data_IF_909532764929
#
_entry.id   IF_909532764929
#
_cell.length_a   1.000
_cell.length_b   1.000
_cell.length_c   1.000
_cell.angle_alpha   90.00
_cell.angle_beta   90.00
_cell.angle_gamma   90.00
#
_symmetry.space_group_name_H-M   'P 1'
#
loop_
_entity.id
_entity.type
_entity.pdbx_description
1 polymer ?
#
# COMPACT_ATOMS: atom_id res chain seq x y z
N UNK A 1 -47.09 22.50 -29.82
CA UNK A 1 -47.95 22.26 -31.23
C UNK A 1 -47.09 20.69 -31.83
N UNK A 2 -47.94 19.74 -32.56
CA UNK A 2 -47.43 18.72 -33.27
C UNK A 2 -47.68 18.91 -34.99
N UNK A 3 -47.27 18.15 -35.89
CA UNK A 3 -46.62 17.34 -36.23
C UNK A 3 -45.05 17.58 -37.32
N UNK A 4 -43.93 16.73 -37.95
CA UNK A 4 -44.12 15.81 -38.85
C UNK A 4 -43.28 14.99 -38.93
N UNK A 5 -43.38 13.69 -39.76
CA UNK A 5 -42.30 12.96 -40.11
C UNK A 5 -42.32 12.53 -42.00
N UNK A 6 -41.70 11.61 -42.02
CA UNK A 6 -41.98 11.02 -43.31
C UNK A 6 -40.26 11.92 -44.43
N UNK A 7 -39.85 11.13 -45.31
CA UNK A 7 -39.27 10.49 -46.26
C UNK A 7 -38.39 10.33 -46.66
N UNK A 8 -37.82 9.15 -46.60
CA UNK A 8 -38.07 7.63 -47.16
C UNK A 8 -37.86 8.01 -49.10
N UNK A 9 -36.72 6.98 -49.74
CA UNK A 9 -36.68 6.59 -50.45
C UNK A 9 -35.33 5.49 -51.33
N UNK A 10 -35.16 4.51 -51.23
CA UNK A 10 -34.50 3.61 -52.99
C UNK A 10 -32.75 4.01 -52.87
N UNK A 11 -32.47 3.07 -53.75
CA UNK A 11 -32.51 1.64 -54.56
C UNK A 11 -31.36 0.69 -53.83
N UNK A 12 -31.56 -0.59 -54.67
CA UNK A 12 -30.68 -1.75 -54.24
C UNK A 12 -29.81 -1.61 -55.69
N UNK A 13 -28.37 -2.86 -55.27
CA UNK A 13 -28.06 -3.56 -56.50
C UNK A 13 -27.37 -4.65 -55.64
N UNK A 14 -27.40 -5.52 -56.27
CA UNK A 14 -27.22 -7.27 -55.75
C UNK A 14 -26.53 -8.13 -57.16
N UNK A 15 -25.07 -8.31 -56.68
CA UNK A 15 -24.38 -9.40 -57.48
C UNK A 15 -23.59 -10.28 -57.18
N UNK A 16 -23.98 -11.63 -57.56
CA UNK A 16 -23.36 -12.76 -56.92
C UNK A 16 -22.90 -13.51 -58.44
N UNK A 17 -21.91 -13.66 -58.58
CA UNK A 17 -21.68 -15.50 -59.82
C UNK A 17 -20.53 -15.63 -59.09
N UNK A 18 -20.34 -16.63 -59.89
CA UNK A 18 -19.85 -17.91 -59.22
C UNK A 18 -18.55 -18.60 -60.52
N UNK A 19 -17.31 -19.04 -59.68
CA UNK A 19 -16.56 -20.63 -59.88
C UNK A 19 -15.68 -20.46 -61.11
N UNK A 20 -14.39 -20.64 -60.70
CA UNK A 20 -13.22 -21.14 -61.93
C UNK A 20 -12.81 -22.60 -61.07
N UNK A 21 -12.86 -23.02 -61.63
CA UNK A 21 -12.29 -24.81 -60.42
C UNK A 21 -10.75 -25.08 -60.88
N UNK A 22 -10.13 -25.57 -60.28
CA UNK A 22 -8.87 -26.46 -60.39
C UNK A 22 -8.57 -27.71 -59.22
N UNK A 23 -8.37 -28.60 -59.68
CA UNK A 23 -7.86 -29.88 -59.24
C UNK A 23 -6.57 -29.43 -59.68
N UNK A 24 -5.77 -30.30 -58.18
CA UNK A 24 -5.86 -31.60 -56.80
C UNK A 24 -4.99 -31.57 -55.77
N UNK A 25 -5.51 -32.12 -54.61
CA UNK A 25 -5.34 -33.44 -54.77
C UNK A 25 -5.72 -33.71 -52.94
N UNK A 26 -6.21 -35.34 -52.59
CA UNK A 26 -6.73 -35.21 -51.26
C UNK A 26 -6.09 -36.07 -50.48
N UNK A 27 -5.74 -35.69 -49.38
CA UNK A 27 -5.29 -37.21 -48.55
C UNK A 27 -6.22 -37.11 -47.42
N UNK A 28 -6.66 -38.31 -46.36
CA UNK A 28 -7.27 -38.37 -45.07
C UNK A 28 -5.94 -37.77 -43.91
N UNK A 29 -6.33 -37.75 -42.77
CA UNK A 29 -5.22 -37.39 -41.66
C UNK A 29 -4.89 -38.79 -41.05
N UNK A 30 -4.08 -38.59 -40.93
CA UNK A 30 -3.17 -39.79 -39.95
C UNK A 30 -2.36 -38.87 -38.51
N UNK A 31 -2.25 -39.48 -37.28
CA UNK A 31 -1.88 -39.81 -36.21
C UNK A 31 -0.99 -38.28 -35.42
N UNK A 32 -1.07 -37.83 -34.58
CA UNK A 32 -0.54 -36.62 -33.59
C UNK A 32 0.61 -37.38 -33.30
N UNK A 33 2.05 -36.51 -33.72
CA UNK A 33 2.81 -36.80 -32.13
C UNK A 33 2.73 -35.72 -31.76
N UNK A 34 3.10 -35.58 -30.47
CA UNK A 34 3.12 -34.65 -29.31
C UNK A 34 4.45 -34.09 -28.91
N UNK A 35 4.34 -32.63 -29.35
CA UNK A 35 5.75 -32.40 -28.61
C UNK A 35 5.44 -30.65 -28.02
N UNK A 36 5.78 -31.00 -26.51
CA UNK A 36 5.06 -29.56 -25.73
C UNK A 36 6.13 -28.70 -26.19
N UNK A 37 6.69 -27.89 -26.16
CA UNK A 37 7.63 -26.65 -26.21
C UNK A 37 6.90 -25.72 -25.56
N UNK A 38 7.09 -25.30 -24.46
CA UNK A 38 5.93 -24.08 -23.49
C UNK A 38 6.76 -23.08 -23.89
N UNK A 39 5.98 -21.96 -24.48
CA UNK A 39 5.79 -20.47 -24.49
C UNK A 39 6.73 -19.55 -23.18
N UNK A 40 7.75 -19.56 -22.83
CA UNK A 40 8.47 -18.92 -21.47
C UNK A 40 7.33 -17.75 -21.41
N UNK A 41 6.35 -17.47 -20.85
CA UNK A 41 6.07 -16.35 -19.85
C UNK A 41 6.71 -15.77 -19.25
N UNK A 42 6.96 -14.43 -19.37
CA UNK A 42 7.80 -13.14 -18.52
C UNK A 42 7.01 -14.01 -17.18
N UNK A 43 7.77 -13.51 -16.60
CA UNK A 43 7.60 -14.77 -14.74
C UNK A 43 7.77 -13.02 -14.31
N UNK A 44 6.32 -12.78 -13.81
CA UNK A 44 6.18 -12.50 -12.58
C UNK A 44 6.16 -13.16 -11.43
N UNK A 45 7.27 -12.76 -10.92
CA UNK A 45 7.20 -13.46 -9.44
C UNK A 45 6.22 -13.59 -8.47
N UNK A 46 5.21 -14.47 -8.55
CA UNK A 46 4.05 -14.48 -7.62
C UNK A 46 5.15 -14.44 -5.99
N UNK A 47 4.55 -13.38 -5.34
CA UNK A 47 5.33 -13.70 -3.68
C UNK A 47 4.78 -14.55 -3.17
N UNK A 48 5.44 -15.24 -2.18
CA UNK A 48 4.88 -16.66 -2.11
C UNK A 48 4.06 -15.62 -0.67
N UNK A 49 3.04 -17.13 -0.17
CA UNK A 49 2.07 -16.02 0.82
C UNK A 49 3.28 -16.05 2.41
N UNK A 50 4.10 -16.94 1.95
CA UNK A 50 5.06 -16.73 3.46
C UNK A 50 5.95 -15.70 3.04
N UNK A 51 6.01 -14.92 2.07
CA UNK A 51 7.09 -14.29 1.98
C UNK A 51 6.21 -12.78 2.28
N UNK A 52 4.84 -12.89 1.79
CA UNK A 52 3.88 -11.78 1.89
C UNK A 52 4.15 -11.25 3.98
N UNK A 53 3.62 -12.71 4.37
CA UNK A 53 3.75 -13.19 5.82
C UNK A 53 4.88 -12.70 6.75
N UNK A 54 5.76 -12.59 6.42
CA UNK A 54 7.43 -12.50 6.70
C UNK A 54 7.22 -10.94 6.48
N UNK A 55 7.23 -10.56 5.14
CA UNK A 55 7.18 -8.84 5.30
C UNK A 55 6.15 -8.41 6.38
N UNK A 56 5.14 -8.67 6.71
CA UNK A 56 3.90 -7.98 7.32
C UNK A 56 4.86 -8.10 8.97
N UNK A 57 5.62 -9.24 9.40
CA UNK A 57 5.78 -9.80 10.88
C UNK A 57 6.54 -8.71 10.82
N UNK A 58 7.67 -8.09 10.27
CA UNK A 58 8.83 -7.33 10.54
C UNK A 58 8.03 -5.72 10.91
N UNK A 59 8.83 -5.19 11.21
CA UNK A 59 8.97 -3.71 12.10
C UNK A 59 9.21 -3.14 10.27
N UNK A 60 7.96 -2.62 9.81
CA UNK A 60 8.03 -1.53 8.08
C UNK A 60 7.08 -0.30 8.73
N UNK A 61 7.10 0.49 7.82
CA UNK A 61 6.23 1.52 7.55
C UNK A 61 4.71 1.26 6.85
N UNK A 62 3.90 1.24 7.69
CA UNK A 62 1.97 0.40 7.30
C UNK A 62 1.82 1.35 5.65
N UNK A 63 1.09 0.89 5.19
CA UNK A 63 0.31 1.73 4.33
C UNK A 63 -1.45 0.73 5.20
N UNK A 64 -2.01 2.42 5.22
CA UNK A 64 -3.69 1.97 5.52
C UNK A 64 -4.43 2.74 4.47
N UNK A 65 -5.41 2.06 4.78
CA UNK A 65 -6.79 2.47 3.74
C UNK A 65 -7.95 2.98 4.27
N UNK A 66 -8.85 4.21 4.25
CA UNK A 66 -10.16 3.94 3.90
C UNK A 66 -10.66 3.18 3.20
N UNK A 67 -11.85 2.31 2.96
CA UNK A 67 -11.99 1.78 1.61
C UNK A 67 -13.92 2.29 1.73
N UNK A 68 -14.55 3.25 1.06
CA UNK A 68 -15.98 3.13 1.23
C UNK A 68 -16.93 2.49 0.65
N UNK A 69 -17.43 1.53 1.78
CA UNK A 69 -18.28 0.24 1.86
C UNK A 69 -19.69 0.77 0.50
N UNK A 70 -18.62 -0.16 -0.60
CA UNK A 70 -19.71 -0.07 -2.00
C UNK A 70 -20.19 0.95 -2.80
N UNK A 71 -18.70 2.08 -3.68
CA UNK A 71 -19.05 3.11 -4.20
C UNK A 71 -19.15 4.26 -3.17
N UNK A 72 -19.76 5.63 -2.88
CA UNK A 72 -19.79 6.41 -2.01
C UNK A 72 -21.10 5.85 -0.70
N UNK A 73 -20.80 4.97 -0.32
CA UNK A 73 -21.49 4.47 0.89
C UNK A 73 -22.80 3.67 0.22
N UNK A 74 -22.56 2.33 -0.15
CA UNK A 74 -24.52 1.77 -0.51
C UNK A 74 -24.33 1.96 -1.40
N UNK A 75 -23.80 1.98 -2.49
CA UNK A 75 -23.78 2.53 -4.29
C UNK A 75 -23.58 1.01 -4.50
N UNK A 76 -23.76 0.83 -5.68
CA UNK A 76 -23.34 -0.33 -6.14
C UNK A 76 -21.38 -0.60 -6.65
N UNK A 77 -21.00 -1.48 -5.74
CA UNK A 77 -19.40 -1.36 -6.42
C UNK A 77 -19.18 -1.23 -7.62
N UNK A 78 -17.95 -1.01 -8.02
CA UNK A 78 -17.60 -0.57 -9.80
C UNK A 78 -17.25 -1.85 -10.02
N UNK A 79 -17.57 -2.09 -11.33
CA UNK A 79 -17.31 -3.79 -11.81
C UNK A 79 -17.38 -5.06 -10.61
N UNK A 80 -18.25 -4.56 -10.20
CA UNK A 80 -18.47 -5.80 -8.85
C UNK A 80 -17.60 -5.76 -8.12
N UNK A 81 -16.62 -5.58 -7.53
CA UNK A 81 -15.13 -5.36 -7.37
C UNK A 81 -16.10 -5.26 -5.54
N UNK A 82 -14.65 -5.37 -4.41
CA UNK A 82 -14.83 -5.47 -3.20
C UNK A 82 -13.83 -5.23 -2.46
N UNK A 83 -13.70 -4.92 -1.08
CA UNK A 83 -12.60 -5.04 -0.07
C UNK A 83 -11.93 -6.09 -0.10
N UNK A 84 -12.04 -7.12 -0.31
CA UNK A 84 -11.21 -8.35 0.11
C UNK A 84 -10.04 -8.47 -1.40
N UNK A 85 -10.23 -7.37 -2.56
CA UNK A 85 -9.19 -7.25 -3.58
C UNK A 85 -8.44 -6.09 -3.46
N UNK A 86 -8.19 -5.20 -2.38
CA UNK A 86 -7.15 -4.32 -2.37
C UNK A 86 -5.31 -5.25 -2.34
N UNK A 87 -4.67 -4.38 -2.20
CA UNK A 87 -3.47 -5.16 -2.48
C UNK A 87 -3.12 -6.04 -1.36
N UNK A 88 -2.32 -6.93 -1.66
CA UNK A 88 -1.81 -8.29 -0.75
C UNK A 88 -0.61 -7.51 0.35
N UNK A 89 -0.48 -6.56 0.02
CA UNK A 89 0.81 -5.66 0.89
C UNK A 89 -0.01 -4.64 1.43
N UNK A 90 -1.47 -4.30 1.82
CA UNK A 90 -2.02 -3.16 2.47
C UNK A 90 -1.72 -3.94 3.75
N UNK A 91 -1.58 -3.28 4.86
CA UNK A 91 -1.57 -3.86 6.26
C UNK A 91 -2.65 -3.35 7.16
N UNK A 92 -3.98 -2.51 7.25
CA UNK A 92 -4.48 -1.80 7.65
C UNK A 92 -5.71 -1.53 6.32
N UNK A 93 -6.49 -2.70 6.23
CA UNK A 93 -7.95 -1.88 5.64
C UNK A 93 -9.09 -1.01 6.75
N UNK A 94 -9.36 0.24 6.70
CA UNK A 94 -10.48 0.84 7.35
C UNK A 94 -11.68 0.57 6.82
N UNK A 95 -12.34 -0.05 7.15
CA UNK A 95 -14.16 -0.39 6.59
C UNK A 95 -14.92 1.13 7.17
N UNK A 96 -15.29 2.25 5.74
CA UNK A 96 -15.89 3.29 6.23
C UNK A 96 -17.39 3.28 5.88
N UNK A 97 -18.07 3.88 6.51
CA UNK A 97 -19.39 4.06 6.39
C UNK A 97 -20.47 2.45 6.41
N UNK A 98 -19.39 1.35 7.08
CA UNK A 98 -20.62 0.27 6.92
C UNK A 98 -21.75 0.71 8.25
N UNK A 99 -22.39 -0.21 8.24
CA UNK A 99 -23.50 -0.40 8.92
C UNK A 99 -23.99 -2.30 8.99
N UNK A 100 -24.80 -2.72 9.66
CA UNK A 100 -25.71 -4.36 9.92
C UNK A 100 -26.78 -4.23 8.77
N UNK A 101 -26.90 -3.33 8.41
CA UNK A 101 -28.10 -3.01 7.35
C UNK A 101 -27.43 -2.88 5.75
N UNK A 102 -26.53 -2.93 5.70
CA UNK A 102 -25.71 -2.78 4.62
C UNK A 102 -26.28 -4.40 3.69
N UNK A 103 -26.61 -4.16 2.45
CA UNK A 103 -26.77 -5.03 1.15
C UNK A 103 -25.31 -6.19 1.34
N UNK A 104 -24.79 -5.71 1.45
CA UNK A 104 -23.15 -6.69 1.65
C UNK A 104 -23.19 -6.99 3.44
N UNK A 105 -23.65 -6.70 4.09
CA UNK A 105 -23.31 -7.08 5.35
C UNK A 105 -22.95 -8.58 5.76
N UNK A 106 -23.82 -9.71 5.12
CA UNK A 106 -23.64 -10.95 5.05
C UNK A 106 -22.54 -11.12 4.74
N UNK A 107 -21.83 -10.62 3.85
CA UNK A 107 -20.18 -10.96 2.84
C UNK A 107 -19.24 -10.62 3.37
N UNK A 108 -19.37 -9.39 4.27
CA UNK A 108 -18.11 -8.67 5.31
C UNK A 108 -17.12 -9.90 5.66
N UNK A 109 -18.16 -10.99 6.21
CA UNK A 109 -16.97 -11.75 7.32
C UNK A 109 -16.27 -12.59 6.53
N UNK A 110 -16.78 -12.98 5.26
CA UNK A 110 -15.91 -13.89 4.30
C UNK A 110 -15.01 -12.61 4.04
N UNK A 111 -14.94 -11.63 3.41
CA UNK A 111 -13.87 -10.61 2.73
C UNK A 111 -12.87 -10.14 3.90
N UNK A 112 -13.97 -10.36 4.93
CA UNK A 112 -12.36 -10.08 6.29
C UNK A 112 -11.14 -11.18 6.42
N UNK A 113 -12.11 -12.62 6.40
CA UNK A 113 -11.00 -13.70 6.84
C UNK A 113 -10.24 -13.68 5.29
N UNK A 114 -10.98 -13.50 4.07
CA UNK A 114 -9.92 -13.47 3.10
C UNK A 114 -8.64 -12.58 3.15
N UNK A 115 -8.57 -11.28 3.72
CA UNK A 115 -7.79 -10.73 3.99
C UNK A 115 -6.65 -11.04 4.99
N UNK A 116 -7.31 -11.46 6.06
CA UNK A 116 -6.39 -12.25 7.34
C UNK A 116 -5.46 -13.11 6.79
N UNK A 117 -5.90 -14.25 5.99
CA UNK A 117 -4.91 -15.38 4.87
C UNK A 117 -3.73 -14.54 4.42
N UNK A 118 -3.92 -13.08 3.99
CA UNK A 118 -3.02 -12.04 4.04
C UNK A 118 -2.58 -11.63 4.72
N UNK A 119 -2.53 -11.54 6.01
CA UNK A 119 -2.09 -10.78 6.81
C UNK A 119 -2.75 -9.05 7.53
N UNK A 120 -3.82 -8.76 6.28
CA UNK A 120 -4.41 -7.77 6.35
C UNK A 120 -5.14 -7.69 7.46
N UNK A 121 -5.00 -6.58 8.55
CA UNK A 121 -6.30 -6.33 9.73
C UNK A 121 -7.40 -5.81 8.81
N UNK A 122 -8.30 -5.96 9.26
CA UNK A 122 -9.98 -4.89 9.04
C UNK A 122 -10.45 -4.25 9.93
N UNK A 123 -10.59 -2.72 10.12
CA UNK A 123 -11.39 -2.56 11.48
C UNK A 123 -12.04 -1.47 10.84
N UNK A 124 -13.19 -0.73 11.46
CA UNK A 124 -14.29 -0.01 11.34
C UNK A 124 -14.06 1.42 12.15
N UNK A 125 -14.33 2.30 11.03
CA UNK A 125 -14.55 3.82 11.90
C UNK A 125 -16.09 3.50 12.30
N UNK A 126 -16.35 4.57 13.61
CA UNK A 126 -17.58 4.70 13.99
C UNK A 126 -17.64 5.55 15.16
N UNK A 127 -18.63 5.96 15.68
CA UNK A 127 -19.15 7.06 16.85
C UNK A 127 -18.72 6.41 18.06
N UNK A 128 -18.80 6.95 19.17
CA UNK A 128 -18.76 7.01 20.27
C UNK A 128 -19.90 7.35 21.08
N UNK A 129 -20.85 7.81 20.40
CA UNK A 129 -22.21 8.13 20.87
C UNK A 129 -22.93 7.30 22.12
N UNK A 130 -23.17 7.75 22.99
CA UNK A 130 -24.32 6.60 24.02
C UNK A 130 -25.51 5.89 23.73
N UNK A 131 -25.29 4.68 23.95
CA UNK A 131 -26.31 4.20 23.54
C UNK A 131 -27.94 4.01 23.98
N UNK A 132 -28.92 3.75 23.15
CA UNK A 132 -30.01 3.87 24.40
C UNK A 132 -29.91 3.57 25.52
N UNK A 133 -30.16 4.41 26.34
CA UNK A 133 -30.94 4.07 28.22
C UNK A 133 -28.93 3.72 28.78
N UNK A 134 -28.07 4.17 28.07
CA UNK A 134 -26.84 4.36 28.90
C UNK A 134 -26.80 5.76 29.85
N UNK A 135 -25.79 5.46 30.91
CA UNK A 135 -26.13 6.81 31.86
C UNK A 135 -24.51 7.57 31.37
N UNK A 136 -24.96 8.72 31.57
CA UNK A 136 -23.15 9.35 31.43
C UNK A 136 -22.32 9.36 32.85
N UNK A 137 -22.19 7.73 32.58
CA UNK A 137 -21.22 7.51 33.68
C UNK A 137 -20.21 6.16 33.36
N UNK A 138 -19.46 5.68 34.23
CA UNK A 138 -18.48 4.20 34.19
C UNK A 138 -19.54 3.31 33.47
N UNK A 139 -20.75 3.41 34.11
CA UNK A 139 -21.98 2.24 34.11
C UNK A 139 -22.25 2.14 32.41
N UNK A 140 -22.58 3.37 32.22
CA UNK A 140 -23.26 3.70 30.71
C UNK A 140 -21.83 3.37 29.77
N UNK A 141 -20.68 3.63 29.91
CA UNK A 141 -19.59 4.02 29.18
C UNK A 141 -19.27 2.44 28.72
N UNK A 142 -19.58 1.58 29.53
CA UNK A 142 -19.08 0.42 29.66
C UNK A 142 -20.49 -0.62 29.01
N UNK A 143 -21.72 -0.10 29.15
CA UNK A 143 -22.80 -0.61 28.43
C UNK A 143 -22.31 0.04 26.95
N UNK A 144 -21.86 1.04 26.45
CA UNK A 144 -21.84 1.66 24.87
C UNK A 144 -20.25 0.88 24.41
N UNK A 145 -19.66 1.05 24.96
CA UNK A 145 -18.32 -0.03 24.95
C UNK A 145 -18.44 -1.28 24.71
N UNK A 146 -18.94 -2.54 25.48
CA UNK A 146 -19.84 -3.62 25.47
C UNK A 146 -20.54 -3.72 23.93
N UNK A 147 -21.93 -2.58 23.83
CA UNK A 147 -22.89 -2.70 22.40
C UNK A 147 -21.70 -2.91 20.82
N UNK A 148 -20.54 -1.56 20.61
CA UNK A 148 -20.07 -1.68 19.82
C UNK A 148 -19.31 -3.04 19.66
N UNK A 149 -18.65 -3.56 20.75
CA UNK A 149 -17.79 -4.91 20.68
C UNK A 149 -18.87 -6.16 20.08
N UNK A 150 -19.99 -6.48 20.98
CA UNK A 150 -20.70 -7.35 20.61
C UNK A 150 -21.62 -7.25 19.64
N UNK A 151 -22.31 -5.78 18.86
CA UNK A 151 -23.17 -5.95 17.85
C UNK A 151 -22.71 -5.58 16.44
N UNK A 152 -21.21 -5.64 16.78
CA UNK A 152 -20.33 -4.75 15.72
C UNK A 152 -19.14 -5.82 15.52
N UNK A 153 -17.93 -5.31 16.31
CA UNK A 153 -16.39 -5.48 15.83
C UNK A 153 -16.43 -7.19 16.26
N UNK A 154 -16.92 -8.00 17.10
CA UNK A 154 -16.58 -9.12 17.41
C UNK A 154 -17.86 -9.76 16.36
N UNK A 155 -18.77 -9.53 15.96
CA UNK A 155 -20.24 -10.31 15.38
C UNK A 155 -19.35 -10.26 13.67
N UNK A 156 -18.63 -9.07 13.20
CA UNK A 156 -18.53 -9.26 11.87
C UNK A 156 -16.81 -9.59 11.67
N UNK A 157 -15.82 -9.93 12.78
CA UNK A 157 -14.71 -9.97 12.62
C UNK A 157 -13.93 -8.97 12.47
N UNK A 158 -14.02 -8.13 13.24
CA UNK A 158 -12.86 -6.64 12.76
C UNK A 158 -12.38 -6.89 13.83
N UNK A 159 -10.86 -6.43 13.51
CA UNK A 159 -9.33 -6.32 14.23
C UNK A 159 -9.32 -4.91 15.28
N UNK A 160 -10.39 -4.19 14.91
CA UNK A 160 -10.23 -2.86 15.95
C UNK A 160 -11.37 -2.15 15.43
N UNK A 161 -11.42 -1.02 16.04
CA UNK A 161 -12.18 0.17 16.14
C UNK A 161 -11.32 1.36 16.06
N UNK A 162 -12.69 2.19 15.00
CA UNK A 162 -11.50 3.96 14.61
C UNK A 162 -12.39 4.53 14.81
N UNK A 163 -11.98 5.64 15.24
CA UNK A 163 -12.28 6.94 15.55
C UNK A 163 -12.47 8.33 15.04
N UNK A 164 -13.16 8.53 13.64
CA UNK A 164 -13.01 10.04 13.45
C UNK A 164 -13.48 11.15 14.17
N UNK A 165 -12.60 12.13 14.55
CA UNK A 165 -12.97 13.12 15.42
C UNK A 165 -12.29 14.06 14.64
N UNK A 166 -13.03 15.06 13.82
CA UNK A 166 -13.14 16.05 13.11
C UNK A 166 -13.22 17.72 13.84
N UNK A 167 -13.97 17.20 15.37
CA UNK A 167 -14.06 18.76 15.57
C UNK A 167 -13.34 18.34 17.17
N UNK A 168 -13.65 19.74 18.26
CA UNK A 168 -13.33 20.08 19.25
C UNK A 168 -14.52 19.92 20.51
N UNK A 169 -14.63 18.72 20.87
CA UNK A 169 -15.79 18.30 21.63
C UNK A 169 -15.51 19.02 22.97
N UNK A 170 -16.44 19.22 23.96
CA UNK A 170 -16.31 20.01 25.26
C UNK A 170 -17.38 19.07 26.15
N UNK A 171 -17.35 20.07 27.28
CA UNK A 171 -18.06 19.95 28.29
C UNK A 171 -19.04 18.75 28.34
N UNK A 172 -20.11 17.50 28.89
CA UNK A 172 -20.35 16.29 28.76
C UNK A 172 -19.98 15.60 27.27
N UNK A 173 -19.96 16.24 26.37
CA UNK A 173 -19.99 15.40 25.13
C UNK A 173 -18.00 14.72 25.44
N UNK A 174 -17.36 15.49 25.19
CA UNK A 174 -16.07 15.68 25.96
C UNK A 174 -15.62 14.15 26.83
N UNK A 175 -16.60 14.45 27.92
CA UNK A 175 -16.83 13.18 29.20
C UNK A 175 -16.86 11.98 28.58
N UNK A 176 -18.27 12.03 28.28
CA UNK A 176 -18.83 10.69 27.45
C UNK A 176 -18.24 10.38 26.26
N UNK A 177 -17.43 10.66 25.54
CA UNK A 177 -17.04 10.26 24.26
C UNK A 177 -15.43 10.05 24.72
N UNK A 178 -14.67 10.50 25.63
CA UNK A 178 -13.48 10.12 26.63
C UNK A 178 -13.83 8.69 27.62
N UNK A 179 -14.92 9.07 28.07
CA UNK A 179 -15.35 7.28 29.11
C UNK A 179 -15.65 6.52 27.86
N UNK A 180 -15.92 6.24 27.09
CA UNK A 180 -16.53 5.22 26.15
C UNK A 180 -15.01 4.78 25.17
N UNK A 181 -14.45 5.45 24.69
CA UNK A 181 -12.82 5.57 24.36
C UNK A 181 -11.88 4.74 25.83
N UNK A 182 -12.24 4.88 26.52
CA UNK A 182 -11.67 4.34 28.20
C UNK A 182 -12.12 3.24 28.51
N UNK A 183 -13.52 3.12 28.19
CA UNK A 183 -14.53 1.67 27.97
C UNK A 183 -13.50 0.66 26.93
N UNK A 184 -14.16 1.20 25.59
CA UNK A 184 -12.99 0.58 24.75
C UNK A 184 -11.43 -0.11 24.75
N UNK A 185 -10.84 0.74 25.49
CA UNK A 185 -9.57 0.48 25.78
C UNK A 185 -9.40 -1.14 26.64
N UNK A 186 -10.71 -1.47 27.04
CA UNK A 186 -10.21 -3.02 27.75
C UNK A 186 -10.42 -4.11 26.48
N UNK A 187 -10.89 -3.50 25.41
CA UNK A 187 -10.83 -4.73 24.35
C UNK A 187 -10.24 -4.33 23.61
N UNK A 188 -9.51 -3.42 22.97
CA UNK A 188 -9.02 -2.55 22.02
C UNK A 188 -8.26 -1.87 22.15
N UNK A 189 -6.88 -1.63 21.53
CA UNK A 189 -5.68 -0.92 21.49
C UNK A 189 -4.50 -1.77 22.52
N UNK A 190 -3.22 -0.79 22.72
CA UNK A 190 -2.15 -1.29 23.50
C UNK A 190 -3.05 -1.51 24.97
N UNK A 191 -3.70 -1.08 25.67
CA UNK A 191 -4.15 -1.60 26.86
C UNK A 191 -4.66 -2.83 27.43
N UNK A 192 -5.57 -3.04 25.75
CA UNK A 192 -5.94 -4.54 26.43
C UNK A 192 -5.42 -5.86 26.09
N UNK A 193 -4.44 -6.01 25.25
CA UNK A 193 -3.79 -6.99 25.35
C UNK A 193 -4.02 -7.94 24.05
N UNK A 194 -4.95 -8.04 23.39
CA UNK A 194 -5.93 -8.46 22.52
C UNK A 194 -5.20 -8.42 21.27
N UNK A 195 -4.32 -7.70 20.95
CA UNK A 195 -4.01 -6.94 19.43
C UNK A 195 -5.18 -6.80 18.78
N UNK A 196 -5.87 -6.14 18.95
CA UNK A 196 -6.94 -5.46 18.12
C UNK A 196 -6.49 -4.01 18.07
N UNK A 197 -6.92 -3.78 17.10
CA UNK A 197 -6.30 -1.81 17.28
C UNK A 197 -7.65 -1.19 17.73
N UNK A 198 -7.11 0.07 18.26
CA UNK A 198 -8.32 1.44 18.97
C UNK A 198 -7.00 2.57 18.20
N UNK A 199 -7.87 3.44 17.27
CA UNK A 199 -7.47 4.52 16.58
C UNK A 199 -8.40 5.14 16.88
N UNK A 200 -7.43 6.83 16.37
CA UNK A 200 -7.78 8.26 16.43
C UNK A 200 -7.30 9.03 15.09
N UNK A 201 -8.40 8.64 14.04
CA UNK A 201 -8.62 9.58 12.82
C UNK A 201 -9.17 10.93 12.88
N UNK A 202 -8.10 11.91 12.82
CA UNK A 202 -8.95 13.22 12.73
C UNK A 202 -8.09 14.68 11.60
N UNK A 203 -8.62 15.50 11.28
CA UNK A 203 -8.26 16.56 10.46
C UNK A 203 -7.84 17.51 11.40
N UNK A 204 -7.34 17.28 13.07
CA UNK A 204 -6.71 18.55 14.01
C UNK A 204 -5.21 18.00 14.09
N UNK A 205 -5.05 18.29 15.55
CA UNK A 205 -3.65 18.64 16.05
C UNK A 205 -3.58 17.81 17.22
N UNK A 206 -2.52 17.80 18.36
CA UNK A 206 -2.31 17.14 19.31
C UNK A 206 -3.07 17.98 20.55
N UNK A 207 -3.13 18.95 20.39
CA UNK A 207 -3.73 20.15 21.35
C UNK A 207 -5.01 19.75 21.32
N UNK A 208 -6.00 18.55 20.70
CA UNK A 208 -7.29 18.55 20.53
C UNK A 208 -7.61 17.53 22.35
N UNK A 209 -8.66 18.29 22.83
CA UNK A 209 -9.00 18.01 24.00
C UNK A 209 -9.49 16.61 24.35
N UNK A 210 -10.13 15.61 23.07
CA UNK A 210 -10.16 14.29 23.69
C UNK A 210 -8.71 13.25 23.09
N UNK A 211 -8.21 13.91 22.10
CA UNK A 211 -6.96 13.37 22.19
C UNK A 211 -5.68 13.04 23.29
N UNK A 212 -5.83 14.27 23.87
CA UNK A 212 -4.92 14.36 25.26
C UNK A 212 -5.62 13.61 26.58
N UNK A 213 -6.84 13.36 26.25
CA UNK A 213 -7.63 12.09 27.34
C UNK A 213 -7.13 10.75 27.14
N UNK A 214 -7.36 10.46 26.03
CA UNK A 214 -7.43 9.31 25.08
C UNK A 214 -5.62 8.66 24.46
N UNK A 215 -4.52 9.31 23.98
CA UNK A 215 -3.57 8.94 23.17
C UNK A 215 -3.20 7.88 23.68
N UNK A 216 -2.99 7.32 25.36
CA UNK A 216 -2.31 6.64 25.80
C UNK A 216 -3.14 5.13 25.52
N UNK A 217 -4.48 4.84 24.93
CA UNK A 217 -5.08 4.16 24.74
C UNK A 217 -5.18 3.96 23.12
N UNK A 218 -4.10 4.26 22.22
CA UNK A 218 -4.64 4.34 20.69
C UNK A 218 -3.19 3.55 20.10
N UNK A 219 -3.22 2.74 19.30
CA UNK A 219 -1.99 2.52 18.17
C UNK A 219 -2.10 3.14 17.37
N UNK A 220 -2.81 3.34 16.91
CA UNK A 220 -2.24 4.99 16.06
C UNK A 220 -3.21 6.32 16.07
N UNK A 221 -2.52 7.14 15.34
CA UNK A 221 -3.24 8.30 15.30
C UNK A 221 -2.90 8.90 13.44
N UNK A 222 -4.52 8.07 12.51
CA UNK A 222 -4.36 8.87 11.15
C UNK A 222 -4.92 10.61 11.68
N UNK A 223 -3.80 10.98 10.61
CA UNK A 223 -4.10 12.55 10.47
C UNK A 223 -4.23 12.61 8.96
N UNK A 224 -5.39 13.39 8.47
CA UNK A 224 -6.49 13.23 7.58
C UNK A 224 -5.72 15.35 7.10
N UNK A 225 -4.62 14.49 6.38
CA UNK A 225 -3.58 15.83 5.84
C UNK A 225 -4.31 16.30 4.10
N UNK A 226 -5.55 15.72 3.80
CA UNK A 226 -5.57 16.35 2.37
C UNK A 226 -5.49 17.36 1.79
N UNK A 227 -4.85 18.04 0.99
CA UNK A 227 -4.83 19.01 0.73
C UNK A 227 -3.46 19.27 0.99
N UNK A 228 -2.56 19.19 2.06
CA UNK A 228 -1.88 20.17 3.04
C UNK A 228 -0.53 19.76 2.25
N UNK A 229 0.59 20.50 1.96
CA UNK A 229 2.04 20.36 1.45
C UNK A 229 2.35 19.74 2.60
N UNK A 230 3.47 18.57 2.51
CA UNK A 230 4.62 17.62 3.29
C UNK A 230 4.99 18.91 3.98
N UNK A 231 5.43 19.63 3.66
CA UNK A 231 6.43 20.38 4.88
C UNK A 231 5.41 21.41 5.77
N UNK A 232 4.48 20.63 5.61
CA UNK A 232 3.24 21.07 7.08
C UNK A 232 3.24 20.13 8.12
N UNK A 233 3.96 18.45 7.70
CA UNK A 233 3.90 17.50 8.38
C UNK A 233 4.43 17.92 10.20
N UNK A 234 5.70 18.29 9.71
CA UNK A 234 6.63 18.41 10.64
C UNK A 234 6.28 19.35 11.81
N UNK A 235 5.02 20.34 11.99
CA UNK A 235 4.48 21.34 12.54
C UNK A 235 3.78 20.54 13.60
N UNK A 236 2.84 19.90 12.27
CA UNK A 236 1.68 19.23 13.02
C UNK A 236 2.28 17.67 14.01
N UNK A 237 3.10 17.31 13.26
CA UNK A 237 3.41 16.36 14.32
C UNK A 237 4.40 16.64 15.90
N UNK A 238 4.93 18.25 15.74
CA UNK A 238 5.53 18.69 16.84
C UNK A 238 4.12 18.81 17.74
N UNK A 239 3.62 18.93 17.40
CA UNK A 239 1.80 19.38 18.39
C UNK A 239 1.78 17.48 18.88
N UNK A 240 1.93 16.39 18.63
CA UNK A 240 1.59 15.26 18.47
C UNK A 240 2.47 14.17 19.73
N UNK A 241 4.01 15.10 19.25
CA UNK A 241 5.34 14.26 19.69
C UNK A 241 5.22 14.09 20.96
N UNK A 242 5.07 14.92 21.94
CA UNK A 242 4.71 14.66 23.48
C UNK A 242 3.91 13.62 24.28
N UNK A 243 3.05 13.05 23.06
CA UNK A 243 2.08 12.18 23.40
C UNK A 243 2.20 10.83 23.10
N UNK A 244 2.76 10.70 21.97
CA UNK A 244 2.92 9.54 20.91
C UNK A 244 4.27 9.26 20.58
N UNK A 245 4.61 7.92 20.18
CA UNK A 245 5.88 8.10 19.64
C UNK A 245 5.85 7.82 17.64
N UNK A 246 7.07 8.71 17.06
CA UNK A 246 6.76 8.89 15.58
C UNK A 246 6.34 7.63 14.66
N UNK A 247 6.00 6.05 14.97
CA UNK A 247 5.38 5.00 14.93
C UNK A 247 4.45 5.23 15.06
N UNK A 248 3.77 5.46 15.40
CA UNK A 248 2.25 6.04 15.80
C UNK A 248 1.33 6.92 14.71
N UNK A 249 2.53 7.55 14.51
CA UNK A 249 1.63 8.99 13.41
C UNK A 249 1.55 8.50 11.88
N UNK A 250 0.39 8.59 11.46
CA UNK A 250 0.14 8.09 10.01
C UNK A 250 -0.32 9.22 9.15
N UNK A 251 0.18 10.42 8.29
CA UNK A 251 -0.21 11.26 7.43
C UNK A 251 -1.22 10.48 6.43
N UNK A 252 -2.22 11.13 6.49
CA UNK A 252 -2.71 11.11 5.02
C UNK A 252 -3.52 11.48 3.93
N UNK A 253 -3.87 11.03 2.95
CA UNK A 253 -3.95 11.63 1.60
C UNK A 253 -5.31 11.57 1.15
N UNK A 254 -6.00 12.24 0.23
CA UNK A 254 -7.51 11.55 -0.38
C UNK A 254 -7.04 11.33 -2.00
N UNK A 255 -7.44 10.48 -2.42
CA UNK A 255 -8.22 9.79 -3.65
C UNK A 255 -9.31 10.57 -4.09
N UNK A 256 -9.10 11.05 -5.92
CA UNK A 256 -10.24 11.67 -6.25
C UNK A 256 -11.63 10.82 -6.32
N UNK A 257 -12.63 11.39 -5.40
CA UNK A 257 -13.97 10.67 -4.98
C UNK A 257 -14.40 11.29 -6.03
N UNK A 258 -15.92 10.47 -6.75
CA UNK A 258 -16.57 11.03 -8.13
C UNK A 258 -17.27 12.15 -7.56
N UNK A 259 -17.75 13.22 -8.49
CA UNK A 259 -18.22 14.25 -8.08
C UNK A 259 -18.11 15.57 -6.99
N UNK A 260 -17.34 14.93 -5.96
CA UNK A 260 -16.37 15.68 -5.29
C UNK A 260 -15.83 17.34 -5.45
N UNK A 261 -15.79 17.81 -7.57
CA UNK A 261 -15.37 18.51 -8.00
C UNK A 261 -16.52 20.00 -7.10
N UNK A 262 -16.66 20.98 -7.27
CA UNK A 262 -15.72 21.54 -6.73
C UNK A 262 -14.98 21.44 -5.54
N UNK A 263 -16.03 20.93 -4.49
CA UNK A 263 -16.01 21.70 -2.78
C UNK A 263 -15.08 20.51 -1.99
N UNK A 264 -14.99 19.40 -2.81
CA UNK A 264 -14.28 17.74 -2.20
C UNK A 264 -13.52 17.74 -2.99
N UNK A 265 -12.50 18.22 -3.58
CA UNK A 265 -11.13 18.18 -4.22
C UNK A 265 -10.04 18.31 -3.85
N UNK A 266 -9.05 17.20 -3.26
CA UNK A 266 -8.21 17.87 -2.76
C UNK A 266 -6.65 17.69 -3.71
N UNK A 267 -6.54 17.03 -4.54
CA UNK A 267 -5.31 17.11 -5.86
C UNK A 267 -3.79 16.50 -4.79
N UNK A 268 -4.08 15.78 -4.30
CA UNK A 268 -3.10 14.75 -3.42
C UNK A 268 -2.50 13.60 -4.17
N UNK A 269 -2.80 13.25 -5.79
CA UNK A 269 -2.51 12.26 -6.74
C UNK A 269 -2.58 13.12 -7.63
N UNK A 270 -1.24 13.19 -8.90
CA UNK A 270 -1.61 14.00 -10.24
C UNK A 270 -2.40 12.40 -11.12
N UNK A 271 -2.87 13.47 -11.93
CA UNK A 271 -3.65 11.92 -13.24
C UNK A 271 -3.24 12.33 -14.09
N UNK A 272 -3.14 11.60 -15.02
CA UNK A 272 -2.62 10.44 -15.45
C UNK A 272 -1.71 10.13 -14.14
N UNK A 273 -1.58 9.13 -13.45
CA UNK A 273 -0.63 8.36 -12.38
C UNK A 273 1.12 8.54 -13.11
N UNK A 274 1.72 9.46 -12.30
CA UNK A 274 3.16 9.46 -12.97
C UNK A 274 4.43 9.42 -11.50
N UNK A 275 3.94 9.35 -10.53
CA UNK A 275 4.93 9.09 -9.55
C UNK A 275 4.63 10.53 -8.76
N UNK A 276 4.14 11.37 -9.00
CA UNK A 276 4.48 12.81 -8.33
C UNK A 276 2.52 12.94 -7.60
N UNK A 277 2.40 13.84 -7.06
CA UNK A 277 1.79 14.25 -5.85
C UNK A 277 1.93 14.19 -4.13
N UNK A 278 1.18 14.98 -3.61
CA UNK A 278 1.51 14.96 -2.13
C UNK A 278 1.71 13.77 -1.90
N UNK A 279 0.69 12.71 -2.16
CA UNK A 279 0.78 11.09 -1.85
C UNK A 279 1.68 10.63 -1.95
N UNK A 280 2.63 10.87 -2.54
CA UNK A 280 4.32 10.58 -2.74
C UNK A 280 5.17 11.24 -2.12
N UNK A 281 5.07 12.02 -1.94
CA UNK A 281 5.82 12.97 -0.77
C UNK A 281 5.66 12.92 0.75
N UNK A 282 4.18 12.26 0.78
CA UNK A 282 3.88 12.00 2.17
C UNK A 282 4.53 10.86 2.24
N UNK A 283 4.54 9.69 1.80
CA UNK A 283 5.74 8.53 1.40
C UNK A 283 6.99 8.24 1.51
N UNK A 284 7.40 9.57 1.14
CA UNK A 284 8.84 9.90 1.02
C UNK A 284 8.94 10.90 2.50
N UNK A 285 8.13 11.49 3.30
CA UNK A 285 8.25 12.56 4.53
C UNK A 285 8.71 11.58 5.52
N UNK A 286 9.55 12.26 6.49
CA UNK A 286 9.80 11.50 7.59
C UNK A 286 9.97 12.85 8.94
N UNK A 287 9.25 12.62 10.09
CA UNK A 287 9.82 13.76 10.94
C UNK A 287 10.91 13.57 11.71
N UNK A 288 11.37 14.40 12.29
CA UNK A 288 12.75 14.90 12.75
C UNK A 288 13.38 14.15 13.96
N UNK A 289 12.18 12.97 14.96
CA UNK A 289 11.93 12.07 15.70
C UNK A 289 12.58 11.11 15.02
N UNK A 290 12.81 10.48 13.78
CA UNK A 290 12.99 9.44 13.19
C UNK A 290 11.74 8.63 12.25
N UNK A 291 11.54 7.44 12.07
CA UNK A 291 10.51 7.25 11.06
C UNK A 291 9.08 7.51 11.61
N UNK A 292 8.31 7.94 10.48
CA UNK A 292 6.84 8.05 10.72
C UNK A 292 5.91 6.25 10.71
N UNK A 293 4.48 6.20 11.69
CA UNK A 293 4.18 5.24 11.42
C UNK A 293 3.63 4.68 10.08
N UNK A 294 3.81 5.26 8.89
CA UNK A 294 3.45 5.03 7.76
C UNK A 294 2.79 5.99 6.52
N UNK A 295 1.81 5.72 6.17
CA UNK A 295 1.19 6.65 5.18
C UNK A 295 -0.44 6.08 5.16
N UNK A 296 -1.92 6.74 5.24
CA UNK A 296 -3.11 6.09 4.63
C UNK A 296 -3.72 6.98 3.38
N UNK A 297 -4.28 6.35 2.71
CA UNK A 297 -5.25 7.01 1.88
C UNK A 297 -7.02 6.51 2.07
N UNK A 298 -7.70 7.79 2.02
CA UNK A 298 -8.59 8.55 1.88
C UNK A 298 -9.33 7.60 0.23
N UNK A 299 -10.48 6.73 0.62
CA UNK A 299 -11.46 6.24 -0.66
C UNK A 299 -10.32 5.97 -1.55
N UNK A 300 -9.65 4.32 -1.06
CA UNK A 300 -8.99 3.40 -1.65
C UNK A 300 -9.56 2.81 -2.91
N UNK A 301 -10.89 2.87 -2.92
CA UNK A 301 -11.65 2.55 -4.01
C UNK A 301 -11.97 3.12 -5.14
N UNK A 302 -11.02 4.43 -5.34
CA UNK A 302 -11.10 5.27 -6.23
C UNK A 302 -9.12 5.06 -6.94
N UNK A 303 -8.38 4.35 -6.27
CA UNK A 303 -7.06 3.78 -6.60
C UNK A 303 -6.86 3.21 -8.34
N UNK A 304 -7.41 4.22 -9.15
CA UNK A 304 -7.73 3.98 -10.54
C UNK A 304 -7.35 4.71 -11.64
N UNK A 305 -7.33 4.15 -12.92
CA UNK A 305 -6.64 5.04 -13.64
C UNK A 305 -7.38 5.97 -14.16
N UNK A 306 -7.60 7.21 -13.55
CA UNK A 306 -7.92 8.00 -13.90
C UNK A 306 -7.73 8.84 -14.93
N UNK A 307 -8.26 9.37 -16.00
CA UNK A 307 -7.57 10.49 -16.70
C UNK A 307 -7.26 11.78 -16.56
N UNK A 308 -8.10 12.37 -15.55
CA UNK A 308 -7.94 14.15 -15.09
C UNK A 308 -7.90 13.84 -13.68
N UNK A 309 -7.36 14.40 -12.32
CA UNK A 309 -7.99 14.64 -10.85
C UNK A 309 -8.90 15.50 -10.84
N UNK A 310 -9.95 14.92 -11.51
CA UNK A 310 -11.30 15.47 -11.65
C UNK A 310 -12.30 14.41 -12.11
N UNK A 311 -11.85 13.54 -13.01
CA UNK A 311 -12.71 12.36 -13.74
C UNK A 311 -13.41 11.68 -13.08
N UNK A 312 -14.53 11.94 -13.10
CA UNK A 312 -16.07 11.19 -12.49
C UNK A 312 -16.03 10.11 -13.27
N UNK A 313 -15.63 9.59 -13.81
CA UNK A 313 -15.87 8.07 -14.33
C UNK A 313 -15.17 6.84 -13.27
N UNK A 314 -16.41 6.15 -13.50
CA UNK A 314 -16.07 4.36 -12.57
C UNK A 314 -15.42 3.90 -13.50
N UNK A 315 -14.19 3.39 -12.99
CA UNK A 315 -13.22 2.10 -12.95
C UNK A 315 -13.15 1.39 -12.47
N UNK A 316 -12.66 0.35 -13.31
CA UNK A 316 -11.78 -1.05 -11.99
C UNK A 316 -10.81 -0.44 -10.92
N UNK A 317 -10.79 -0.33 -9.83
CA UNK A 317 -9.76 -0.18 -9.16
C UNK A 317 -8.11 -0.91 -9.58
N UNK A 318 -7.37 -0.47 -9.75
CA UNK A 318 -5.51 -0.83 -10.18
C UNK A 318 -5.07 -1.23 -8.79
N UNK A 319 -5.25 -0.24 -7.92
CA UNK A 319 -4.41 0.00 -6.60
C UNK A 319 -3.06 0.31 -7.05
N UNK A 320 -2.73 1.19 -8.34
CA UNK A 320 -1.44 1.64 -8.40
C UNK A 320 -1.02 2.50 -7.61
N UNK A 321 -1.18 3.48 -7.72
CA UNK A 321 -0.60 4.44 -6.20
C UNK A 321 -0.41 3.96 -5.01
N UNK A 322 -1.23 3.21 -4.40
CA UNK A 322 -1.00 2.11 -3.08
C UNK A 322 0.16 1.39 -3.00
N UNK A 323 0.41 0.42 -4.53
CA UNK A 323 1.49 -0.19 -4.25
C UNK A 323 2.70 0.17 -4.77
N UNK A 324 2.60 1.75 -5.61
CA UNK A 324 4.22 2.46 -5.48
C UNK A 324 4.33 3.17 -4.03
N UNK A 325 3.49 3.62 -3.55
CA UNK A 325 3.74 4.33 -1.98
C UNK A 325 4.14 3.29 -1.00
N UNK A 326 3.56 2.12 -0.97
CA UNK A 326 3.96 0.82 -0.21
C UNK A 326 5.46 0.75 -0.70
N UNK A 327 6.21 0.70 -1.81
CA UNK A 327 7.87 0.36 -2.53
C UNK A 327 8.26 2.03 -2.20
N UNK A 328 7.48 2.83 -2.23
CA UNK A 328 8.64 4.11 -1.74
C UNK A 328 8.55 4.03 -0.46
N UNK A 329 7.60 4.20 1.07
CA UNK A 329 7.81 3.32 2.25
C UNK A 329 9.18 2.56 2.45
N UNK A 330 8.74 1.25 2.08
CA UNK A 330 9.47 -0.24 1.98
C UNK A 330 9.86 -0.24 0.87
N UNK A 331 10.93 -0.01 0.52
CA UNK A 331 11.79 -0.26 -1.20
C UNK A 331 12.46 -1.63 -0.99
N UNK A 332 12.53 -2.10 -1.98
CA UNK A 332 12.96 -3.93 -1.54
C UNK A 332 14.21 -3.91 -1.59
N UNK A 333 15.39 -3.17 -0.99
CA UNK A 333 16.48 -3.10 -0.79
C UNK A 333 16.71 -2.32 0.48
N UNK A 334 15.32 -1.97 1.31
CA UNK A 334 14.97 -1.11 2.22
C UNK A 334 14.52 -1.64 4.08
N UNK A 335 14.63 -2.81 3.82
CA UNK A 335 13.98 -3.59 5.24
C UNK A 335 13.90 -4.94 4.63
N UNK A 336 14.45 -5.97 6.20
CA UNK A 336 14.85 -6.91 5.92
C UNK A 336 14.64 -8.54 5.14
N UNK A 337 15.41 -8.63 4.43
CA UNK A 337 15.31 -10.16 3.69
C UNK A 337 16.76 -10.47 3.35
N UNK A 338 17.24 -9.43 2.90
CA UNK A 338 18.89 -9.52 3.11
C UNK A 338 19.82 -8.29 3.40
N UNK A 339 20.41 -7.60 4.25
CA UNK A 339 21.32 -6.67 4.53
C UNK A 339 22.09 -7.07 3.91
N UNK A 340 22.82 -6.64 2.89
CA UNK A 340 23.85 -6.65 1.65
C UNK A 340 24.11 -5.72 0.61
N UNK A 341 25.12 -5.73 0.19
CA UNK A 341 26.20 -5.17 -0.56
C UNK A 341 25.30 -5.29 -2.04
N UNK A 342 25.10 -3.86 -2.92
CA UNK A 342 24.70 -4.41 -4.29
C UNK A 342 25.74 -3.19 -5.18
N UNK A 343 26.05 -4.01 -6.28
CA UNK A 343 26.83 -3.94 -7.55
C UNK A 343 25.56 -3.31 -8.43
N UNK A 344 25.86 -2.60 -9.37
CA UNK A 344 25.48 -1.50 -10.58
C UNK A 344 26.36 -1.46 -11.69
N UNK A 345 25.26 -1.91 -13.02
CA UNK A 345 26.16 -1.54 -13.97
C UNK A 345 26.81 -0.44 -14.02
N UNK A 346 26.55 0.76 -14.60
CA UNK A 346 26.88 1.92 -14.52
C UNK A 346 27.13 2.78 -13.50
N UNK A 347 27.86 4.17 -13.53
CA UNK A 347 28.25 4.74 -12.70
C UNK A 347 27.39 5.72 -12.13
N UNK A 348 27.50 6.05 -10.70
CA UNK A 348 26.22 6.96 -10.46
C UNK A 348 24.47 5.40 -9.73
N UNK A 349 25.42 4.59 -9.49
CA UNK A 349 24.50 3.87 -9.36
C UNK A 349 23.20 3.64 -10.27
N UNK A 350 23.40 3.91 -11.51
CA UNK A 350 22.75 3.44 -12.53
C UNK A 350 22.97 2.25 -13.30
N UNK A 351 22.19 2.14 -14.45
CA UNK A 351 21.84 0.66 -15.36
C UNK A 351 20.81 -0.85 -14.64
N UNK A 352 21.27 -1.54 -14.59
CA UNK A 352 20.65 -2.89 -13.93
C UNK A 352 21.96 -2.89 -12.39
N UNK A 353 21.37 -3.81 -11.61
CA UNK A 353 21.92 -3.65 -10.20
C UNK A 353 21.55 -5.05 -9.65
N UNK A 354 22.35 -5.36 -9.08
CA UNK A 354 22.50 -6.73 -8.27
C UNK A 354 21.34 -7.26 -7.55
N UNK A 355 21.06 -8.14 -6.75
CA UNK A 355 20.43 -8.58 -5.61
C UNK A 355 21.17 -8.29 -4.33
N UNK A 356 20.97 -7.59 -3.37
CA UNK A 356 21.50 -7.45 -2.01
C UNK A 356 21.91 -8.83 -1.89
N UNK A 357 23.65 -8.48 -1.36
CA UNK A 357 24.51 -10.07 -1.53
C UNK A 357 25.15 -9.63 0.10
N UNK A 358 24.89 -10.83 1.05
CA UNK A 358 25.22 -10.63 2.36
C UNK A 358 26.60 -10.88 2.96
N UNK A 359 27.06 -10.86 3.58
CA UNK A 359 28.85 -11.46 4.12
C UNK A 359 28.95 -12.64 4.07
N UNK A 360 30.06 -13.03 3.27
CA UNK A 360 30.37 -14.13 2.79
C UNK A 360 31.53 -13.81 1.80
N UNK A 361 31.89 -14.87 1.40
CA UNK A 361 32.88 -15.37 0.03
C UNK A 361 31.91 -15.65 -1.50
N UNK A 362 32.02 -14.99 -2.51
CA UNK A 362 31.25 -14.87 -3.57
C UNK A 362 32.29 -15.55 -4.54
N UNK A 363 32.70 -16.46 -5.55
CA UNK A 363 32.91 -17.08 -7.03
C UNK A 363 32.01 -16.42 -7.98
N UNK A 364 32.52 -15.88 -9.43
CA UNK A 364 31.73 -15.77 -10.15
C UNK A 364 30.37 -16.47 -10.43
N UNK A 365 30.39 -17.65 -10.31
CA UNK A 365 29.03 -18.54 -10.77
C UNK A 365 27.70 -17.94 -9.69
N UNK A 366 28.39 -17.71 -8.53
CA UNK A 366 27.66 -16.94 -7.19
C UNK A 366 27.23 -16.07 -7.26
N UNK A 367 28.39 -15.21 -7.32
CA UNK A 367 27.80 -13.82 -8.07
C UNK A 367 27.00 -13.43 -9.55
N UNK A 368 27.01 -14.30 -9.93
CA UNK A 368 26.07 -13.92 -11.63
C UNK A 368 24.51 -15.30 -11.34
N UNK A 369 24.51 -15.65 -10.23
CA UNK A 369 23.07 -16.28 -9.56
C UNK A 369 22.70 -14.89 -8.66
N UNK A 370 23.48 -13.89 -8.31
CA UNK A 370 22.97 -12.56 -7.44
C UNK A 370 22.80 -11.03 -8.43
N UNK A 371 22.72 -11.87 -9.82
CA UNK A 371 22.67 -10.50 -10.89
C UNK A 371 24.15 -9.62 -11.39
N UNK A 372 24.75 -10.00 -10.58
CA UNK A 372 26.43 -9.73 -11.11
C UNK A 372 27.24 -10.39 -12.35
N UNK A 373 27.57 -10.01 -13.75
CA UNK A 373 27.99 -10.21 -14.62
C UNK A 373 29.59 -10.22 -14.74
N UNK A 374 29.94 -10.76 -15.05
CA UNK A 374 31.67 -10.81 -15.28
C UNK A 374 32.22 -9.24 -15.72
N UNK A 375 33.29 -8.97 -15.37
CA UNK A 375 33.71 -7.57 -16.00
C UNK A 375 32.62 -6.54 -16.08
N UNK A 376 31.16 -6.10 -15.61
CA UNK A 376 30.60 -5.57 -15.53
C UNK A 376 29.81 -4.51 -14.28
N UNK A 377 30.61 -4.79 -13.49
CA UNK A 377 30.71 -3.90 -12.41
C UNK A 377 31.14 -2.31 -12.63
N UNK A 378 30.32 -1.05 -12.50
CA UNK A 378 30.68 -0.19 -12.50
C UNK A 378 30.79 1.28 -11.32
N UNK A 379 29.57 0.86 -10.72
CA UNK A 379 29.29 1.39 -9.04
C UNK A 379 28.54 0.43 -7.77
N UNK A 380 29.17 0.56 -6.75
CA UNK A 380 28.33 -0.53 -5.74
C UNK A 380 28.03 0.45 -4.11
N UNK A 381 26.92 -0.20 -3.68
CA UNK A 381 26.68 0.26 -2.32
C UNK A 381 26.75 -1.00 -1.48
N UNK A 382 27.50 -0.26 -0.56
CA UNK A 382 27.76 -0.79 1.15
C UNK A 382 26.83 -0.50 2.09
N UNK A 383 26.30 -1.38 3.09
CA UNK A 383 26.24 -0.89 4.11
C UNK A 383 26.79 -0.44 5.41
N UNK A 384 26.21 0.29 6.05
CA UNK A 384 27.67 0.45 7.17
C UNK A 384 28.13 -0.09 8.37
N UNK A 385 29.13 -0.39 8.43
CA UNK A 385 30.29 -0.45 9.22
C UNK A 385 30.26 -2.24 8.57
N UNK A 386 30.30 -2.17 6.94
CA UNK A 386 30.55 -3.27 6.50
C UNK A 386 31.92 -3.43 5.36
N UNK A 387 32.32 -4.31 5.14
CA UNK A 387 33.88 -4.23 4.39
C UNK A 387 33.38 -5.36 2.73
N UNK A 388 34.10 -4.71 1.73
CA UNK A 388 34.39 -5.28 0.22
C UNK A 388 35.41 -5.36 0.10
N UNK A 389 35.53 -7.20 0.03
CA UNK A 389 37.11 -6.83 -1.44
C UNK A 389 36.39 -7.38 -2.89
N UNK A 390 36.42 -6.85 -3.60
CA UNK A 390 36.59 -7.41 -5.64
C UNK A 390 37.66 -7.54 -5.83
N UNK A 391 38.02 -8.84 -6.91
CA UNK A 391 38.68 -9.32 -7.02
C UNK A 391 38.59 -9.74 -8.49
N UNK A 392 39.73 -9.20 -9.31
CA UNK A 392 39.99 -9.09 -11.12
C UNK A 392 39.50 -10.43 -11.51
N UNK A 393 39.96 -11.57 -10.79
CA UNK A 393 39.88 -13.34 -11.38
C UNK A 393 38.83 -13.44 -10.45
N UNK A 394 38.37 -14.85 -11.05
CA UNK A 394 37.69 -15.69 -9.98
C UNK A 394 38.39 -16.18 -9.09
N UNK A 395 37.38 -17.06 -8.09
CA UNK A 395 38.35 -17.83 -6.87
C UNK A 395 39.05 -16.77 -6.24
N UNK A 396 38.97 -15.34 -5.83
CA UNK A 396 39.34 -14.57 -4.93
C UNK A 396 40.64 -14.36 -5.13
N UNK A 397 41.39 -14.11 -6.68
CA UNK A 397 42.71 -13.97 -7.55
C UNK A 397 42.70 -12.62 -8.43
N UNK A 398 43.63 -12.48 -9.05
CA UNK A 398 44.01 -11.38 -9.76
C UNK A 398 44.43 -10.31 -8.46
N UNK A 399 44.22 -8.61 -9.35
CA UNK A 399 44.11 -7.63 -8.58
C UNK A 399 43.14 -7.41 -7.66
N UNK A 400 43.17 -7.15 -6.63
CA UNK A 400 42.13 -7.11 -5.67
C UNK A 400 41.90 -5.45 -4.90
N UNK A 401 40.44 -4.92 -4.41
CA UNK A 401 40.25 -3.59 -4.30
C UNK A 401 39.19 -3.88 -3.37
N UNK A 402 39.94 -2.95 -1.74
CA UNK A 402 38.99 -3.34 -0.89
C UNK A 402 37.98 -1.51 -0.41
N UNK A 403 36.56 -1.55 -0.38
CA UNK A 403 36.07 -1.06 -0.03
C UNK A 403 35.01 -0.81 1.50
N UNK A 404 34.86 0.36 1.80
CA UNK A 404 33.99 0.15 3.26
C UNK A 404 33.16 1.25 3.33
N UNK A 405 32.53 1.93 2.14
CA UNK A 405 32.07 2.58 2.01
C UNK A 405 30.95 2.88 0.72
N UNK A 406 29.95 3.14 0.23
CA UNK A 406 29.32 3.32 -1.28
C UNK A 406 30.78 3.84 -2.66
N UNK A 407 30.56 3.19 -3.30
CA UNK A 407 31.33 4.03 -4.47
C UNK A 407 30.18 4.18 -5.16
N UNK A 408 29.96 5.20 -6.16
CA UNK A 408 29.60 5.58 -7.58
C UNK A 408 30.71 5.58 -8.45
N UNK A 409 31.44 5.30 -8.38
CA UNK A 409 32.47 5.20 -9.86
C UNK A 409 34.15 4.34 -9.61
N UNK A 410 33.65 2.80 -9.94
CA UNK A 410 34.96 2.11 -9.72
C UNK A 410 35.97 2.50 -10.67
N UNK A 411 35.38 3.11 -11.43
CA UNK A 411 36.81 3.50 -12.50
C UNK A 411 37.63 4.77 -12.23
N UNK A 412 37.48 4.88 -10.71
CA UNK A 412 38.29 5.76 -9.91
C UNK A 412 38.94 5.19 -9.24
N UNK A 413 39.04 4.04 -9.41
CA UNK A 413 40.34 2.76 -8.15
C UNK A 413 41.57 3.51 -9.02
N UNK A 414 42.56 3.15 -8.88
CA UNK A 414 44.02 3.20 -9.05
C UNK A 414 44.75 1.52 -8.35
N UNK A 415 44.74 0.93 -9.20
CA UNK A 415 44.37 0.67 -10.80
C UNK A 415 42.62 0.42 -11.01
N UNK A 416 42.40 0.54 -12.41
CA UNK A 416 41.06 0.87 -12.47
C UNK A 416 40.18 -0.83 -12.50
N UNK A 417 38.80 -0.59 -11.36
CA UNK A 417 38.12 -1.87 -11.30
C UNK A 417 36.76 -1.63 -12.00
N UNK A 418 36.66 -0.76 -13.02
CA UNK A 418 35.77 -0.79 -13.83
C UNK A 418 35.50 -1.59 -14.71
N UNK A 419 34.40 -2.59 -14.71
CA UNK A 419 34.20 -3.75 -15.59
C UNK A 419 35.39 -5.07 -15.27
N UNK A 420 36.30 -5.20 -14.11
CA UNK A 420 36.73 -5.99 -13.63
C UNK A 420 36.33 -6.70 -12.65
N UNK A 421 35.04 -6.60 -11.78
CA UNK A 421 34.85 -7.70 -11.05
C UNK A 421 34.20 -9.31 -11.17
N UNK A 422 34.89 -9.88 -11.06
CA UNK A 422 34.77 -11.14 -11.20
C UNK A 422 34.75 -12.18 -10.07
N UNK A 423 35.38 -12.11 -8.66
CA UNK A 423 34.48 -12.16 -7.71
C UNK A 423 34.77 -11.91 -6.42
N UNK A 424 33.78 -12.01 -5.21
CA UNK A 424 33.88 -11.02 -4.11
C UNK A 424 34.06 -11.70 -2.80
N UNK A 425 35.10 -10.44 -1.82
CA UNK A 425 34.14 -11.47 -0.16
C UNK A 425 34.30 -10.28 0.62
N UNK A 426 32.87 -10.31 1.25
CA UNK A 426 31.83 -9.64 1.74
C UNK A 426 32.36 -9.55 3.39
N UNK A 427 32.27 -8.53 4.36
CA UNK A 427 32.56 -9.14 5.81
C UNK A 427 31.89 -7.84 6.51
#
# INVERSE_FOLDING_TARGET
MKPKCLSFSLLTAFMMMLLGAGCTKEQRPADVPTNSESAKASGAVTESLDSLLAYKSRPHEIYAAFYRLEGPCYGPAPFGTNFSQVPDSLDILILFCFSPSSPVASQVPGWINTLHTKGTKVILTGGLDLVAGATHDAVGYAKTAKYIMDSVVNKYGFDGYDIDIESEPSGQDLTDKAGVYKALSKYLGPKSGTGKLLTFDTNRNGSNSLFQKVYTMVDYVWLQAYGRGASTLQSTWSTFSPYIQSSQFVPGFSFYEERGYPSNVWYDVTYPVNGTGRAYDYARWEPTSGKKGGVFSYAIDRDAPLTSSTDNTMYAPTYIVSKQLIQIMNPSGGGSGTTGVVFYQDAGYGGAASQPIAKGNYTLSQLQAKGVVNDWASSVKIPSGWSVTIYADDNFSGTSWTLTSNNSWLGGLSPSANDKMSSAKIQ
#
